data_IF_792635740162
#
_entry.id   IF_792635740162
#
_cell.length_a   1.000
_cell.length_b   1.000
_cell.length_c   1.000
_cell.angle_alpha   90.00
_cell.angle_beta   90.00
_cell.angle_gamma   90.00
#
_symmetry.space_group_name_H-M   'P 1'
#
loop_
_entity.id
_entity.type
_entity.pdbx_description
1 polymer ?
#
# COMPACT_ATOMS: atom_id res chain seq x y z
N UNK A 1 16.71 -26.11 4.99
CA UNK A 1 16.38 -24.82 4.60
C UNK A 1 15.65 -25.53 3.19
N UNK A 2 14.11 -25.13 3.71
CA UNK A 2 14.06 -25.26 1.65
C UNK A 2 14.29 -24.25 0.83
N UNK A 3 14.87 -23.60 0.03
CA UNK A 3 15.22 -22.87 -1.11
C UNK A 3 13.98 -22.08 -1.51
N UNK A 4 14.33 -21.73 -2.66
CA UNK A 4 13.36 -20.60 -3.09
C UNK A 4 12.40 -21.10 -4.40
N UNK A 5 11.58 -21.31 -4.24
CA UNK A 5 10.32 -21.77 -5.34
C UNK A 5 10.41 -21.36 -6.81
N UNK A 6 11.11 -22.05 -7.95
CA UNK A 6 11.34 -21.65 -9.51
C UNK A 6 11.30 -22.41 -10.38
N UNK A 7 10.37 -23.55 -9.94
CA UNK A 7 10.42 -24.71 -11.14
C UNK A 7 9.92 -24.41 -12.40
N UNK A 8 10.73 -25.09 -12.89
CA UNK A 8 11.01 -24.70 -14.47
C UNK A 8 11.80 -23.64 -15.38
N UNK A 9 12.27 -22.80 -14.29
CA UNK A 9 13.76 -21.74 -14.55
C UNK A 9 14.76 -22.12 -14.50
N UNK A 10 15.54 -21.22 -15.28
CA UNK A 10 17.47 -21.95 -15.59
C UNK A 10 17.82 -21.49 -14.42
N UNK A 11 17.53 -20.39 -14.06
CA UNK A 11 18.18 -19.87 -13.15
C UNK A 11 17.38 -19.21 -11.72
N UNK A 12 17.89 -19.55 -10.31
CA UNK A 12 16.87 -18.44 -9.84
C UNK A 12 16.60 -17.08 -9.70
N UNK A 13 15.12 -16.58 -9.82
CA UNK A 13 14.81 -14.92 -10.24
C UNK A 13 15.13 -14.38 -8.63
N UNK A 14 15.22 -14.96 -7.82
CA UNK A 14 15.00 -14.04 -6.30
C UNK A 14 15.96 -13.59 -5.87
N UNK A 15 16.56 -12.78 -6.67
CA UNK A 15 17.99 -11.85 -6.14
C UNK A 15 17.66 -10.77 -5.93
N UNK A 16 16.47 -10.39 -5.77
CA UNK A 16 16.00 -9.00 -5.42
C UNK A 16 16.01 -8.93 -3.94
N UNK A 17 16.44 -7.25 -3.78
CA UNK A 17 16.65 -6.59 -2.48
C UNK A 17 16.06 -5.47 -2.51
N UNK A 18 15.67 -5.08 -1.21
CA UNK A 18 15.21 -3.76 -0.83
C UNK A 18 15.88 -3.12 0.23
N UNK A 19 15.68 -1.76 -0.18
CA UNK A 19 16.82 -1.00 0.89
C UNK A 19 15.45 0.02 1.75
N UNK A 20 15.47 0.01 3.02
CA UNK A 20 14.47 0.39 3.75
C UNK A 20 15.46 2.10 4.44
N UNK A 21 14.50 3.02 4.51
CA UNK A 21 14.65 4.14 5.15
C UNK A 21 15.50 4.18 6.60
N UNK A 22 15.54 5.36 7.09
CA UNK A 22 16.33 5.60 8.66
C UNK A 22 14.96 5.09 9.78
N UNK A 23 13.43 4.97 8.71
CA UNK A 23 12.26 4.84 9.88
C UNK A 23 11.75 3.66 9.51
N UNK A 24 12.57 2.61 9.10
CA UNK A 24 12.46 1.45 8.29
C UNK A 24 11.27 1.47 7.33
N UNK A 25 11.29 2.06 6.34
CA UNK A 25 10.04 1.98 5.57
C UNK A 25 10.98 1.48 4.23
N UNK A 26 10.85 0.73 3.07
CA UNK A 26 11.04 0.53 2.07
C UNK A 26 10.19 0.77 0.86
N UNK A 27 10.18 1.69 -0.19
CA UNK A 27 9.69 1.52 -1.65
C UNK A 27 10.40 0.43 -2.42
N UNK A 28 9.39 -0.31 -3.02
CA UNK A 28 9.89 -1.05 -3.95
C UNK A 28 9.48 -1.17 -5.21
N UNK A 29 10.24 -1.20 -6.40
CA UNK A 29 9.65 -1.23 -7.69
C UNK A 29 10.87 -1.95 -8.30
N UNK A 30 10.34 -3.40 -8.45
CA UNK A 30 11.54 -4.08 -8.94
C UNK A 30 10.56 -4.98 -10.08
N UNK A 31 11.55 -5.02 -11.44
CA UNK A 31 11.04 -6.01 -12.60
C UNK A 31 11.99 -7.39 -12.23
N UNK A 32 11.32 -8.27 -11.92
CA UNK A 32 11.26 -9.58 -12.02
C UNK A 32 10.87 -10.70 -13.02
N UNK A 33 12.00 -10.84 -14.01
CA UNK A 33 11.32 -11.74 -15.50
C UNK A 33 10.84 -12.98 -15.26
N UNK A 34 10.66 -13.93 -15.93
CA UNK A 34 9.81 -15.19 -16.19
C UNK A 34 8.83 -15.41 -14.95
N UNK A 35 8.53 -14.95 -14.01
CA UNK A 35 7.47 -15.29 -13.62
C UNK A 35 6.10 -14.28 -14.24
N UNK A 36 4.86 -15.11 -13.62
CA UNK A 36 3.45 -14.62 -14.23
C UNK A 36 2.77 -14.22 -12.32
N UNK A 37 1.54 -13.47 -13.11
CA UNK A 37 0.84 -14.06 -11.89
C UNK A 37 -0.56 -15.17 -12.03
N UNK A 38 -0.83 -15.57 -13.24
CA UNK A 38 -1.39 -16.73 -13.35
C UNK A 38 -1.27 -17.64 -14.75
N UNK A 39 -0.23 -17.37 -15.13
CA UNK A 39 -0.33 -18.65 -16.31
C UNK A 39 1.36 -18.71 -16.35
N UNK A 40 2.07 -20.03 -16.51
CA UNK A 40 3.92 -20.49 -16.39
C UNK A 40 4.65 -19.72 -15.52
N UNK A 41 4.97 -20.30 -14.13
CA UNK A 41 5.39 -20.01 -13.13
C UNK A 41 4.49 -18.82 -12.16
N UNK A 42 3.43 -19.44 -11.76
CA UNK A 42 2.53 -18.56 -11.37
C UNK A 42 2.58 -18.05 -9.98
N UNK A 43 2.40 -16.77 -9.80
CA UNK A 43 2.91 -16.43 -8.04
C UNK A 43 1.79 -15.94 -7.34
N UNK A 44 0.41 -16.09 -8.36
CA UNK A 44 -0.71 -15.14 -7.29
C UNK A 44 -1.21 -16.35 -6.21
N UNK A 45 -1.68 -16.21 -5.35
CA UNK A 45 -1.92 -17.26 -4.06
C UNK A 45 -0.78 -17.18 -2.82
N UNK A 46 0.39 -17.57 -3.66
CA UNK A 46 1.29 -17.51 -2.90
C UNK A 46 2.09 -16.66 -1.80
N UNK A 47 3.37 -17.30 -0.55
CA UNK A 47 3.56 -16.45 0.19
C UNK A 47 5.10 -15.21 -0.48
N UNK A 48 4.77 -14.25 -0.12
CA UNK A 48 5.88 -12.86 -0.43
C UNK A 48 6.86 -13.17 1.31
N UNK A 49 7.75 -13.96 1.23
CA UNK A 49 9.08 -13.44 2.33
C UNK A 49 9.86 -12.47 2.34
N UNK A 50 10.22 -11.51 3.46
CA UNK A 50 11.27 -10.73 3.49
C UNK A 50 12.16 -11.09 4.59
N UNK A 51 13.40 -11.35 4.16
CA UNK A 51 14.65 -11.47 4.95
C UNK A 51 15.56 -10.26 5.45
N UNK A 52 16.22 -10.47 6.85
CA UNK A 52 16.83 -9.37 6.70
C UNK A 52 18.29 -9.29 6.19
N UNK A 53 19.46 -8.31 6.92
CA UNK A 53 20.69 -8.69 6.20
C UNK A 53 21.38 -9.61 6.47
N UNK A 54 21.11 -10.35 7.57
CA UNK A 54 21.80 -11.59 7.98
C UNK A 54 21.14 -13.04 7.21
N UNK A 55 20.22 -12.59 6.44
CA UNK A 55 18.98 -14.14 5.81
C UNK A 55 17.87 -14.44 6.61
N UNK A 56 17.61 -13.82 7.65
CA UNK A 56 16.56 -14.27 8.59
C UNK A 56 15.64 -14.05 8.31
N UNK A 57 14.39 -14.74 7.88
CA UNK A 57 12.91 -14.10 7.61
C UNK A 57 12.24 -13.04 8.89
N UNK A 58 11.49 -12.23 8.38
CA UNK A 58 11.33 -10.89 9.11
C UNK A 58 10.14 -10.70 8.94
N UNK A 59 9.69 -10.91 7.60
CA UNK A 59 8.17 -10.97 7.14
C UNK A 59 7.52 -11.84 5.94
N UNK A 60 6.35 -11.75 6.34
CA UNK A 60 5.82 -12.79 5.36
C UNK A 60 4.12 -12.29 5.38
N UNK A 61 3.59 -12.78 3.75
CA UNK A 61 2.26 -12.13 3.56
C UNK A 61 1.88 -12.68 2.24
N UNK A 62 0.81 -13.28 1.83
CA UNK A 62 0.00 -13.69 1.05
C UNK A 62 0.06 -12.72 -0.08
N UNK A 63 0.17 -13.32 -1.82
CA UNK A 63 0.57 -12.57 -2.42
C UNK A 63 -1.90 -12.68 -2.97
N UNK A 64 -2.14 -11.67 -2.49
CA UNK A 64 -4.06 -11.58 -2.49
C UNK A 64 -4.29 -10.70 -3.89
N UNK A 65 -5.26 -11.32 -4.72
CA UNK A 65 -5.78 -10.56 -5.72
C UNK A 65 -6.75 -9.35 -5.13
N UNK A 66 -6.35 -8.23 -5.74
CA UNK A 66 -6.66 -7.05 -5.61
C UNK A 66 -8.06 -6.88 -6.69
N UNK A 67 -9.14 -6.28 -6.44
CA UNK A 67 -9.93 -6.16 -7.60
C UNK A 67 -9.95 -3.98 -6.90
N UNK A 68 -9.35 -3.51 -6.41
CA UNK A 68 -9.34 -2.66 -5.60
C UNK A 68 -8.62 -1.32 -5.93
N UNK A 69 -8.66 0.34 -6.44
CA UNK A 69 -7.93 1.06 -6.32
C UNK A 69 -6.57 1.36 -5.17
N UNK A 70 -5.68 1.08 -5.12
CA UNK A 70 -4.32 0.52 -4.47
C UNK A 70 -4.13 2.43 -4.06
N UNK A 71 -3.84 3.02 -2.81
CA UNK A 71 -2.85 4.00 -2.44
C UNK A 71 -2.44 3.33 -1.45
N UNK A 72 -1.41 4.10 -1.77
CA UNK A 72 0.02 4.56 -0.74
C UNK A 72 -0.39 5.51 -0.25
N UNK A 73 -0.33 6.01 1.02
CA UNK A 73 -0.29 6.80 1.74
C UNK A 73 1.16 6.70 2.42
N UNK A 74 0.93 8.33 2.74
CA UNK A 74 2.29 9.26 3.09
C UNK A 74 2.34 10.23 3.63
N UNK A 75 3.33 11.59 3.99
CA UNK A 75 2.73 12.34 4.73
C UNK A 75 1.75 13.65 3.88
N UNK A 76 0.84 14.18 4.92
CA UNK A 76 0.10 14.87 3.94
C UNK A 76 1.31 16.51 3.00
N UNK A 77 1.14 16.97 2.40
CA UNK A 77 1.66 18.03 2.00
C UNK A 77 1.78 19.23 2.66
N UNK A 78 3.32 19.51 3.63
CA UNK A 78 3.36 20.68 4.17
C UNK A 78 3.26 20.10 5.20
N UNK A 79 3.59 18.78 5.84
CA UNK A 79 3.27 18.79 7.28
C UNK A 79 5.17 18.19 7.89
N UNK A 80 5.16 18.71 8.67
CA UNK A 80 6.86 18.25 9.45
C UNK A 80 6.14 17.15 10.34
N UNK A 81 7.16 16.22 10.48
CA UNK A 81 6.53 15.01 11.51
C UNK A 81 6.73 13.61 10.94
N UNK A 82 6.33 12.67 12.02
CA UNK A 82 6.83 11.11 11.62
C UNK A 82 6.07 10.41 10.56
N UNK A 83 7.03 10.00 9.80
CA UNK A 83 6.34 9.03 8.50
C UNK A 83 5.08 8.15 8.68
N UNK A 84 3.99 9.04 8.41
CA UNK A 84 2.64 8.57 8.42
C UNK A 84 2.88 7.63 6.65
N UNK A 85 2.54 6.28 6.94
CA UNK A 85 2.62 5.25 5.79
C UNK A 85 1.62 4.48 6.20
N UNK A 86 1.39 4.21 4.75
CA UNK A 86 0.71 2.60 4.79
C UNK A 86 0.20 2.09 3.16
N UNK A 87 -0.46 0.97 3.62
CA UNK A 87 -1.16 1.30 2.18
C UNK A 87 -2.89 0.50 2.35
N UNK A 88 -3.56 1.07 1.69
CA UNK A 88 -5.26 1.20 1.70
C UNK A 88 -5.38 0.64 0.54
N UNK A 89 -6.81 0.01 0.78
CA UNK A 89 -7.54 -0.51 -0.88
C UNK A 89 -8.85 -0.58 -0.60
N UNK A 90 -9.42 0.19 -1.59
CA UNK A 90 -10.74 1.05 -1.92
C UNK A 90 -11.10 0.29 -3.16
N UNK A 91 -12.19 -0.62 -2.33
CA UNK A 91 -13.10 -1.94 -3.32
C UNK A 91 -14.27 -1.29 -3.46
N UNK A 92 -15.05 -1.23 -5.03
CA UNK A 92 -16.49 -0.59 -4.59
C UNK A 92 -17.38 -1.96 -4.15
N UNK A 93 -18.44 -1.72 -3.64
CA UNK A 93 -19.75 -2.45 -2.99
C UNK A 93 -20.69 -2.08 -3.42
N UNK A 94 -22.09 -2.86 -3.37
CA UNK A 94 -23.02 -2.80 -4.05
C UNK A 94 -23.93 -1.44 -3.43
N UNK A 95 -23.36 -1.33 -2.23
CA UNK A 95 -24.18 0.14 -1.62
C UNK A 95 -23.26 1.29 -1.44
N UNK A 96 -21.93 1.57 -1.94
CA UNK A 96 -20.88 2.31 -1.74
C UNK A 96 -18.94 1.68 -2.13
N UNK A 97 -18.63 1.97 -0.88
CA UNK A 97 -16.89 1.74 -0.90
C UNK A 97 -16.61 1.09 0.30
N UNK A 98 -15.36 0.29 0.46
CA UNK A 98 -15.59 -0.01 1.42
C UNK A 98 -13.36 0.21 1.25
N UNK A 99 -13.29 0.37 2.24
CA UNK A 99 -11.40 1.35 2.47
C UNK A 99 -11.24 0.15 3.59
N UNK A 100 -9.55 -0.52 3.43
CA UNK A 100 -9.36 -1.28 4.06
C UNK A 100 -7.98 -1.41 3.77
N UNK A 101 -7.15 -1.19 4.95
CA UNK A 101 -5.64 -1.78 5.00
C UNK A 101 -5.05 -1.38 6.35
N UNK A 102 -3.76 -0.74 5.99
CA UNK A 102 -3.20 -0.63 7.41
C UNK A 102 -1.96 0.56 6.97
N UNK A 103 -2.08 1.37 8.25
CA UNK A 103 -1.37 2.59 8.39
C UNK A 103 -0.79 2.80 9.79
N UNK A 104 0.98 2.94 9.18
CA UNK A 104 2.28 3.19 10.30
C UNK A 104 2.25 4.72 10.95
N UNK A 105 2.55 5.14 11.68
CA UNK A 105 3.35 6.79 12.27
C UNK A 105 1.90 7.70 12.44
N UNK A 106 0.88 7.14 12.73
CA UNK A 106 -0.32 7.67 13.06
C UNK A 106 0.09 7.93 14.50
N UNK A 107 -0.55 9.16 15.19
CA UNK A 107 -0.99 9.38 16.79
C UNK A 107 -1.37 8.22 17.66
N UNK A 108 -0.56 8.07 18.27
CA UNK A 108 -1.29 6.89 19.44
C UNK A 108 -2.37 7.41 20.16
N UNK A 109 -3.11 5.85 19.97
CA UNK A 109 -4.18 5.90 20.48
C UNK A 109 -5.14 6.78 21.10
N UNK A 110 -5.42 7.25 19.29
CA UNK A 110 -6.15 8.35 18.61
C UNK A 110 -7.11 7.67 17.86
N UNK A 111 -9.00 8.04 18.38
CA UNK A 111 -9.44 7.87 17.44
C UNK A 111 -10.14 9.18 15.90
N UNK A 112 -9.41 9.02 14.40
CA UNK A 112 -9.48 10.08 13.79
C UNK A 112 -10.30 9.71 12.44
N UNK A 113 -10.13 10.53 11.36
CA UNK A 113 -11.28 10.69 10.26
C UNK A 113 -10.54 10.21 9.12
N UNK A 114 -11.44 9.74 7.90
CA UNK A 114 -10.70 9.31 6.89
C UNK A 114 -12.06 9.96 5.77
N UNK A 115 -11.35 10.69 4.73
CA UNK A 115 -12.19 11.17 3.24
C UNK A 115 -11.20 10.84 2.14
N UNK A 116 -12.17 11.50 0.85
CA UNK A 116 -11.30 11.66 -0.30
C UNK A 116 -11.78 13.00 -0.62
N UNK A 117 -10.36 13.77 -1.33
CA UNK A 117 -10.74 14.68 -1.78
C UNK A 117 -11.00 14.44 -3.55
N UNK A 118 -10.91 16.18 -3.98
CA UNK A 118 -11.17 16.00 -5.44
C UNK A 118 -10.52 16.08 -6.32
N UNK A 119 -9.27 16.49 -5.41
CA UNK A 119 -7.86 16.90 -6.21
C UNK A 119 -7.39 15.03 -7.33
N UNK A 120 -6.26 15.28 -7.48
CA UNK A 120 -5.62 14.20 -8.26
C UNK A 120 -3.92 14.07 -7.97
N UNK A 121 -3.68 15.15 -7.14
CA UNK A 121 -2.07 15.22 -6.54
C UNK A 121 -1.99 15.35 -4.77
N UNK A 122 -0.75 14.33 -4.56
CA UNK A 122 -0.35 14.64 -3.36
C UNK A 122 0.68 15.40 -3.44
N UNK A 123 0.92 16.13 -4.06
CA UNK A 123 2.39 17.35 -3.99
C UNK A 123 2.60 18.43 -3.23
N UNK A 124 1.06 18.92 -3.72
CA UNK A 124 1.03 20.34 -2.52
C UNK A 124 -0.52 20.38 -2.60
N UNK A 125 -1.16 20.99 -1.13
CA UNK A 125 -2.52 21.22 -1.04
C UNK A 125 -3.36 21.42 -1.85
N UNK A 126 -3.06 22.68 -2.84
CA UNK A 126 -3.91 22.69 -4.35
C UNK A 126 -4.57 21.54 -4.93
N UNK A 127 -2.79 21.04 -5.14
CA UNK A 127 -3.33 19.52 -5.98
C UNK A 127 -4.02 18.63 -5.28
N UNK A 128 -4.79 18.46 -3.80
CA UNK A 128 -5.38 17.66 -3.05
C UNK A 128 -7.20 18.03 -3.18
N UNK A 129 -6.98 19.61 -3.12
CA UNK A 129 -8.17 20.14 -3.37
C UNK A 129 -9.48 19.97 -2.33
N UNK A 130 -10.42 20.23 -2.33
CA UNK A 130 -11.34 20.34 -1.21
C UNK A 130 -12.11 18.67 -0.69
N UNK A 131 -13.15 18.22 -0.28
CA UNK A 131 -13.71 17.05 0.09
C UNK A 131 -13.90 16.84 -1.45
N UNK A 132 -14.39 15.90 -2.05
CA UNK A 132 -15.18 15.09 -3.32
C UNK A 132 -16.41 14.74 -2.57
N UNK A 133 -17.49 15.61 -3.33
CA UNK A 133 -18.68 15.52 -2.80
C UNK A 133 -19.65 16.04 -4.24
N UNK A 134 -18.88 15.51 -5.45
CA UNK A 134 -19.58 15.65 -6.92
C UNK A 134 -20.89 15.01 -7.20
N UNK A 135 -22.12 16.41 -7.45
CA UNK A 135 -23.47 15.21 -7.25
C UNK A 135 -24.15 15.31 -6.34
N UNK A 136 -24.11 15.53 -5.18
CA UNK A 136 -24.40 15.36 -4.11
C UNK A 136 -24.94 16.14 -3.67
N UNK A 137 -25.83 16.16 -2.25
CA UNK A 137 -26.70 17.39 -1.90
C UNK A 137 -26.36 18.00 -0.93
N UNK A 138 -25.15 17.13 0.05
CA UNK A 138 -24.45 17.83 0.91
C UNK A 138 -23.05 16.85 0.86
N UNK A 139 -21.93 17.24 1.67
CA UNK A 139 -21.16 16.61 2.16
C UNK A 139 -20.90 15.51 3.04
N UNK A 140 -20.58 14.28 2.20
CA UNK A 140 -20.71 12.44 3.40
C UNK A 140 -19.98 12.82 3.96
N UNK A 141 -19.04 13.30 4.13
CA UNK A 141 -17.53 12.99 4.66
C UNK A 141 -17.74 14.13 6.37
N UNK A 142 -18.45 13.67 6.74
CA UNK A 142 -19.30 14.22 8.26
C UNK A 142 -18.67 13.61 9.28
N UNK A 143 -17.14 12.62 9.17
CA UNK A 143 -16.23 12.25 10.09
C UNK A 143 -15.54 13.90 10.55
N UNK A 144 -15.66 14.69 11.96
CA UNK A 144 -15.46 15.33 12.29
C UNK A 144 -13.66 15.43 12.70
N UNK A 145 -13.43 16.04 12.28
CA UNK A 145 -11.95 16.53 12.60
C UNK A 145 -11.45 17.77 12.02
N UNK A 146 -10.84 18.53 12.57
CA UNK A 146 -10.52 20.05 12.32
C UNK A 146 -9.59 19.60 11.10
N UNK A 147 -10.21 20.11 10.03
CA UNK A 147 -8.86 19.46 8.73
C UNK A 147 -7.39 20.72 8.59
#
# INVERSE_FOLDING_TARGET
VLGHYYEGLAEDPWTTMYTSDANGVASVELPVSGLTLWNGSPVAGRALVLHDSNGARVGCGLLELSAGEVTHVGLYPGQAGAAVQGTIVTTETATGILIAGTLGGLPTSTTAGFHVHSGFSCNDTAGVGGHYYEGMASDPWTTTYTS
#
